data_IF_277498714567
#
_entry.id   IF_277498714567
#
_cell.length_a   1.000
_cell.length_b   1.000
_cell.length_c   1.000
_cell.angle_alpha   90.00
_cell.angle_beta   90.00
_cell.angle_gamma   90.00
#
_symmetry.space_group_name_H-M   'P 1'
#
loop_
_entity.id
_entity.type
_entity.pdbx_description
1 polymer ?
#
# COMPACT_ATOMS: atom_id res chain seq x y z
N UNK A 1 -22.00 4.46 4.41
CA UNK A 1 -22.36 5.04 3.09
C UNK A 1 -23.21 3.78 2.91
N UNK A 2 -24.34 4.44 2.37
CA UNK A 2 -26.17 3.40 1.60
C UNK A 2 -25.21 2.28 0.75
N UNK A 3 -25.37 1.28 0.98
CA UNK A 3 -24.87 0.11 0.16
C UNK A 3 -26.27 0.12 -1.32
N UNK A 4 -25.91 0.79 -2.41
CA UNK A 4 -26.99 0.56 -2.89
C UNK A 4 -26.78 -0.53 -4.10
N UNK A 5 -26.87 -1.78 -3.55
CA UNK A 5 -27.16 -3.30 -3.90
C UNK A 5 -28.29 -3.39 -5.11
N UNK A 6 -29.56 -2.41 -5.25
CA UNK A 6 -29.86 -3.09 -6.45
C UNK A 6 -29.54 -2.62 -7.91
N UNK A 7 -29.02 -3.46 -8.13
CA UNK A 7 -28.45 -3.95 -9.71
C UNK A 7 -27.79 -3.24 -10.31
N UNK A 8 -26.98 -1.89 -9.59
CA UNK A 8 -26.00 -0.87 -10.24
C UNK A 8 -24.88 -1.36 -10.35
N UNK A 9 -24.26 -1.45 -11.54
CA UNK A 9 -23.10 -1.98 -11.57
C UNK A 9 -22.14 -0.96 -11.03
N UNK A 10 -20.77 -1.30 -11.09
CA UNK A 10 -19.65 -0.06 -9.84
C UNK A 10 -19.41 0.67 -10.76
N UNK A 11 -19.21 1.94 -9.96
CA UNK A 11 -19.18 3.59 -10.69
C UNK A 11 -17.42 3.09 -10.57
N UNK A 12 -16.92 3.88 -11.62
CA UNK A 12 -15.45 3.86 -11.93
C UNK A 12 -14.48 4.43 -10.61
N UNK A 13 -15.13 4.93 -9.96
CA UNK A 13 -14.46 5.50 -8.34
C UNK A 13 -14.01 3.84 -7.65
N UNK A 14 -15.61 3.12 -7.44
CA UNK A 14 -15.73 1.76 -6.78
C UNK A 14 -14.81 0.50 -7.57
N UNK A 15 -14.81 0.61 -8.87
CA UNK A 15 -13.86 -0.05 -9.95
C UNK A 15 -12.22 0.46 -9.26
N UNK A 16 -12.04 1.11 -9.39
CA UNK A 16 -10.39 1.56 -9.07
C UNK A 16 -10.07 1.57 -7.86
N UNK A 17 -11.01 1.72 -7.32
CA UNK A 17 -10.84 1.30 -5.00
C UNK A 17 -10.48 -0.42 -5.09
N UNK A 18 -11.68 -1.14 -5.96
CA UNK A 18 -11.23 -2.57 -6.15
C UNK A 18 -9.97 -3.00 -6.89
N UNK A 19 -9.84 -2.53 -7.84
CA UNK A 19 -8.45 -2.64 -8.48
C UNK A 19 -7.34 -2.04 -7.53
N UNK A 20 -7.72 -1.38 -6.76
CA UNK A 20 -6.09 -0.35 -5.82
C UNK A 20 -6.37 -1.91 -5.01
N UNK A 21 -7.37 -2.20 -4.00
CA UNK A 21 -7.32 -3.29 -3.12
C UNK A 21 -6.99 -4.64 -3.48
N UNK A 22 -7.19 -5.08 -4.52
CA UNK A 22 -6.76 -5.75 -5.37
C UNK A 22 -5.24 -5.94 -5.41
N UNK A 23 -4.51 -5.07 -6.21
CA UNK A 23 -2.94 -5.30 -6.13
C UNK A 23 -2.42 -4.92 -4.80
N UNK A 24 -2.97 -4.55 -3.84
CA UNK A 24 -2.61 -4.32 -2.32
C UNK A 24 -2.59 -5.87 -2.16
N UNK A 25 -3.41 -6.67 -2.31
CA UNK A 25 -3.81 -7.47 -1.74
C UNK A 25 -2.87 -8.76 -2.68
N UNK A 26 -2.59 -8.94 -3.57
CA UNK A 26 -1.58 -9.52 -4.93
C UNK A 26 -0.15 -9.23 -3.95
N UNK A 27 0.22 -8.13 -3.89
CA UNK A 27 1.67 -7.75 -3.41
C UNK A 27 1.64 -8.36 -1.56
N UNK A 28 1.05 -7.98 -1.27
CA UNK A 28 1.04 -8.80 0.39
C UNK A 28 0.94 -10.33 0.29
N UNK A 29 0.21 -11.02 -0.70
CA UNK A 29 0.19 -12.52 -0.96
C UNK A 29 1.80 -12.76 -1.45
N UNK A 30 2.18 -12.23 -2.62
CA UNK A 30 3.87 -12.28 -3.30
C UNK A 30 4.96 -12.69 -2.12
N UNK A 31 4.60 -11.19 -1.15
CA UNK A 31 5.57 -10.82 -0.65
C UNK A 31 5.96 -11.92 0.70
N UNK A 32 4.47 -12.61 1.34
CA UNK A 32 4.55 -13.99 2.50
C UNK A 32 5.32 -15.02 1.57
N UNK A 33 4.61 -15.30 0.26
CA UNK A 33 5.60 -16.39 -0.01
C UNK A 33 6.58 -16.94 -0.84
N UNK A 34 7.32 -15.20 -0.83
CA UNK A 34 8.58 -15.77 -1.38
C UNK A 34 9.41 -15.26 0.08
N UNK A 35 9.27 -15.18 1.03
CA UNK A 35 9.48 -15.64 2.24
C UNK A 35 9.72 -16.83 2.45
N UNK A 36 8.66 -17.68 2.33
CA UNK A 36 8.58 -19.43 2.16
C UNK A 36 9.06 -20.29 1.25
N UNK A 37 9.68 -19.25 0.28
CA UNK A 37 10.05 -20.49 -0.50
C UNK A 37 11.81 -20.54 -0.53
N UNK A 38 12.41 -22.01 -0.75
CA UNK A 38 13.45 -22.26 -0.46
C UNK A 38 14.02 -22.57 -2.38
N UNK A 39 13.19 -22.23 -2.98
CA UNK A 39 13.96 -22.48 -4.08
C UNK A 39 14.08 -21.14 -4.92
N UNK A 40 15.18 -20.93 -5.40
CA UNK A 40 15.86 -20.04 -5.79
C UNK A 40 15.62 -19.11 -7.04
N UNK A 41 15.36 -19.97 -7.84
CA UNK A 41 14.18 -18.80 -9.05
C UNK A 41 13.26 -18.91 -9.45
N UNK A 42 12.42 -20.04 -8.40
CA UNK A 42 11.30 -19.25 -8.09
C UNK A 42 10.65 -18.50 -7.24
N UNK A 43 11.91 -17.82 -6.03
CA UNK A 43 11.96 -17.00 -5.52
C UNK A 43 12.08 -15.16 -6.41
N UNK A 44 13.15 -15.66 -7.62
CA UNK A 44 13.07 -14.90 -8.81
C UNK A 44 12.48 -14.59 -9.24
N UNK A 45 11.39 -15.25 -9.80
CA UNK A 45 10.16 -15.30 -10.59
C UNK A 45 9.30 -14.36 -9.46
N UNK A 46 8.68 -14.55 -8.50
CA UNK A 46 8.00 -14.01 -7.32
C UNK A 46 8.50 -12.58 -7.35
N UNK A 47 9.50 -12.54 -7.21
CA UNK A 47 10.70 -11.02 -7.12
C UNK A 47 9.72 -9.94 -8.34
N UNK A 48 9.97 -10.74 -9.64
CA UNK A 48 9.70 -9.88 -11.13
C UNK A 48 8.01 -9.30 -10.90
N UNK A 49 7.06 -10.58 -10.22
CA UNK A 49 5.89 -10.01 -10.24
C UNK A 49 5.50 -9.33 -9.11
N UNK A 50 5.99 -9.24 -7.71
CA UNK A 50 5.97 -8.41 -6.94
C UNK A 50 6.44 -7.28 -7.16
N UNK A 51 7.70 -6.85 -8.19
CA UNK A 51 7.79 -5.85 -8.83
C UNK A 51 6.91 -4.86 -9.72
N UNK A 52 6.07 -5.81 -10.22
CA UNK A 52 5.03 -5.56 -11.43
C UNK A 52 3.24 -5.46 -10.86
N UNK A 53 3.56 -5.93 -9.62
CA UNK A 53 2.28 -6.13 -8.72
C UNK A 53 2.57 -4.24 -7.80
N UNK A 54 3.38 -3.81 -7.31
CA UNK A 54 3.99 -2.94 -7.53
C UNK A 54 3.80 -1.24 -7.68
N UNK A 55 4.14 -1.87 -8.92
CA UNK A 55 4.56 -0.62 -10.35
C UNK A 55 2.81 -0.34 -10.49
N UNK A 56 1.92 -1.66 -10.75
CA UNK A 56 0.58 -1.45 -11.36
C UNK A 56 -0.46 -0.76 -9.93
N UNK A 57 -0.01 -1.20 -8.63
CA UNK A 57 -0.61 -0.35 -7.61
C UNK A 57 -0.25 1.10 -7.88
N UNK A 58 0.71 1.27 -7.97
CA UNK A 58 1.26 2.83 -7.73
C UNK A 58 0.49 3.70 -8.69
N UNK A 59 0.77 2.95 -9.95
CA UNK A 59 -0.20 4.05 -11.09
C UNK A 59 -1.73 4.03 -10.84
N UNK A 60 -2.35 3.08 -10.35
CA UNK A 60 -3.66 3.01 -10.03
C UNK A 60 -3.71 3.84 -8.76
N UNK A 61 -2.66 4.12 -7.91
CA UNK A 61 -2.71 5.33 -6.85
C UNK A 61 -2.77 6.54 -7.40
N UNK A 62 -1.92 7.00 -8.36
CA UNK A 62 -1.54 8.10 -9.09
C UNK A 62 -2.76 8.62 -9.72
N UNK A 63 -3.28 7.83 -10.57
CA UNK A 63 -4.19 7.66 -11.25
C UNK A 63 -6.14 8.05 -10.11
N UNK A 64 -5.98 7.79 -9.07
CA UNK A 64 -6.97 8.03 -8.37
C UNK A 64 -6.42 8.87 -7.57
N UNK A 65 -5.67 9.51 -7.54
CA UNK A 65 -5.59 10.94 -6.56
C UNK A 65 -5.50 12.19 -7.94
N UNK A 66 -5.22 12.22 -8.78
CA UNK A 66 -5.50 12.53 -10.29
C UNK A 66 -7.11 12.94 -10.27
N UNK A 67 -7.52 11.85 -10.39
CA UNK A 67 -9.09 11.68 -10.52
C UNK A 67 -9.94 12.42 -9.31
N UNK A 68 -9.09 12.61 -8.18
CA UNK A 68 -9.80 13.25 -7.13
C UNK A 68 -11.10 12.09 -6.44
N UNK A 69 -9.94 11.06 -6.45
CA UNK A 69 -11.30 9.69 -6.06
C UNK A 69 -10.64 9.34 -5.02
N UNK A 70 -9.04 9.49 -4.41
CA UNK A 70 -8.74 9.15 -3.55
C UNK A 70 -7.89 10.56 -2.96
N UNK A 71 -7.97 11.12 -1.84
CA UNK A 71 -7.14 12.15 -1.26
C UNK A 71 -6.60 11.43 0.09
N UNK A 72 -5.59 11.80 -0.07
CA UNK A 72 -4.41 11.22 0.77
C UNK A 72 -3.19 12.78 1.36
N UNK A 73 -3.67 13.63 2.68
CA UNK A 73 -2.99 14.37 2.89
C UNK A 73 -1.39 14.20 2.96
N UNK A 74 -0.85 15.18 2.14
CA UNK A 74 0.92 14.96 1.91
C UNK A 74 0.98 15.13 3.64
N UNK A 75 2.03 14.79 4.20
CA UNK A 75 2.57 14.73 5.74
C UNK A 75 3.54 15.97 5.77
N UNK A 76 3.31 16.90 6.18
CA UNK A 76 4.33 18.06 6.52
C UNK A 76 5.81 17.87 7.08
N UNK A 77 6.69 18.37 6.94
CA UNK A 77 7.98 18.08 7.13
C UNK A 77 8.11 17.91 8.98
N UNK A 78 7.17 18.37 9.36
CA UNK A 78 7.07 18.57 11.12
C UNK A 78 6.62 17.39 11.76
N UNK A 79 5.65 16.60 10.91
CA UNK A 79 5.06 15.79 11.49
C UNK A 79 5.97 14.28 10.98
N UNK A 80 6.75 14.38 10.26
CA UNK A 80 7.28 13.44 9.84
C UNK A 80 8.62 13.25 10.65
N UNK A 81 9.07 14.26 10.90
CA UNK A 81 10.20 14.36 12.04
C UNK A 81 9.63 13.67 13.45
N UNK A 82 8.29 14.16 13.68
CA UNK A 82 7.74 14.24 14.97
C UNK A 82 7.63 12.69 14.87
N UNK A 83 6.77 11.98 14.00
CA UNK A 83 6.97 10.00 13.86
C UNK A 83 8.53 9.58 14.04
N UNK A 84 9.28 10.21 13.65
CA UNK A 84 10.52 9.67 13.39
C UNK A 84 10.91 10.02 14.80
N UNK A 85 10.82 10.78 15.67
CA UNK A 85 11.02 11.16 17.44
C UNK A 85 10.44 10.18 18.14
N UNK A 86 9.24 9.49 17.75
CA UNK A 86 8.86 8.80 18.47
C UNK A 86 8.92 7.23 17.82
N UNK A 87 9.10 6.63 16.89
CA UNK A 87 9.91 5.71 16.49
C UNK A 87 11.47 5.53 17.26
N UNK A 88 11.95 6.18 17.16
CA UNK A 88 13.09 6.29 18.36
C UNK A 88 13.33 6.00 19.62
N UNK A 89 12.33 6.73 19.87
CA UNK A 89 12.42 6.67 21.55
C UNK A 89 11.38 4.99 21.97
N UNK A 90 10.54 4.69 20.51
CA UNK A 90 10.36 3.29 21.22
C UNK A 90 11.08 1.96 21.32
N UNK A 91 12.07 2.29 20.11
CA UNK A 91 13.48 1.68 20.01
C UNK A 91 14.82 1.67 20.99
N UNK A 92 14.20 2.94 21.52
CA UNK A 92 14.96 3.19 22.79
C UNK A 92 14.60 3.72 23.90
N UNK A 93 13.46 2.82 24.70
CA UNK A 93 12.79 3.00 25.94
C UNK A 93 13.70 3.13 27.15
N UNK A 94 14.16 4.40 27.33
CA UNK A 94 14.95 4.80 28.24
C UNK A 94 16.02 5.49 27.98
N UNK A 95 16.39 5.94 27.14
CA UNK A 95 17.36 7.33 26.40
C UNK A 95 16.86 8.69 26.94
N UNK A 96 17.29 9.77 28.18
CA UNK A 96 16.96 11.00 27.98
C UNK A 96 16.94 11.72 26.85
N UNK A 97 15.50 12.57 26.41
CA UNK A 97 15.53 13.40 24.99
C UNK A 97 16.81 14.44 25.74
N UNK A 98 18.05 14.72 25.17
CA UNK A 98 18.54 15.64 25.55
C UNK A 98 18.32 16.83 24.01
#
# INVERSE_FOLDING_TARGET
>A
MPNNIDGRGLTNREMMQLCLELEKGRCRSIANTMLETSHDELRAIYQRCLETAVSNQQRIFITMQESGYYVVPQATADQIAEVQGLLQNNLNPGSPAS
#
